data_IF_471392992842
#
_entry.id   IF_471392992842
#
_cell.length_a   1.000
_cell.length_b   1.000
_cell.length_c   1.000
_cell.angle_alpha   90.00
_cell.angle_beta   90.00
_cell.angle_gamma   90.00
#
_symmetry.space_group_name_H-M   'P 1'
#
loop_
_entity.id
_entity.type
_entity.pdbx_description
1 polymer ?
#
# COMPACT_ATOMS: atom_id res chain seq x y z
N UNK A 1 -0.05 -17.42 -21.91
CA UNK A 1 -0.12 -17.97 -20.72
C UNK A 1 -0.41 -16.97 -19.48
N UNK A 2 -1.59 -16.69 -19.06
CA UNK A 2 -1.35 -15.74 -18.31
C UNK A 2 -1.89 -16.26 -16.68
N UNK A 3 -0.71 -17.04 -15.71
CA UNK A 3 -1.22 -17.12 -14.43
C UNK A 3 -0.78 -15.53 -13.71
N UNK A 4 -1.88 -15.73 -13.28
CA UNK A 4 -1.59 -14.51 -12.20
C UNK A 4 -1.84 -15.43 -10.40
N UNK A 5 -0.54 -15.57 -10.17
CA UNK A 5 -0.42 -16.03 -8.60
C UNK A 5 -0.29 -15.19 -7.78
N UNK A 6 -0.96 -14.33 -6.94
CA UNK A 6 -1.16 -13.99 -5.67
C UNK A 6 -2.27 -13.89 -4.98
N UNK A 7 -3.57 -14.32 -5.07
CA UNK A 7 -4.75 -14.32 -4.78
C UNK A 7 -5.27 -15.74 -4.08
N UNK A 8 -4.11 -16.56 -3.60
CA UNK A 8 -3.79 -17.55 -3.19
C UNK A 8 -3.55 -17.80 -2.26
N UNK A 9 -4.09 -17.12 -1.00
CA UNK A 9 -3.43 -17.38 0.97
C UNK A 9 -5.11 -17.72 1.18
N UNK A 10 -5.25 -18.47 1.42
CA UNK A 10 -6.83 -18.77 2.58
C UNK A 10 -8.04 -18.42 2.04
N UNK A 11 -8.71 -19.47 1.42
CA UNK A 11 -9.79 -19.76 1.70
C UNK A 11 -11.17 -19.04 2.19
N UNK A 12 -11.18 -17.49 1.31
CA UNK A 12 -11.88 -16.55 1.54
C UNK A 12 -12.33 -15.93 0.23
N UNK A 13 -13.42 -15.70 -0.10
CA UNK A 13 -13.65 -15.52 -1.43
C UNK A 13 -14.23 -14.44 -1.25
N UNK A 14 -13.05 -13.39 -0.77
CA UNK A 14 -13.68 -11.96 -0.59
C UNK A 14 -13.61 -11.09 -1.69
N UNK A 15 -14.94 -10.26 -1.70
CA UNK A 15 -15.36 -9.93 -3.42
C UNK A 15 -14.30 -8.81 -3.08
N UNK A 16 -14.00 -8.48 -4.54
CA UNK A 16 -12.72 -6.89 -4.40
C UNK A 16 -13.29 -6.22 -3.98
N UNK A 17 -14.39 -5.84 -3.90
CA UNK A 17 -15.11 -4.53 -2.97
C UNK A 17 -14.96 -4.86 -1.82
N UNK A 18 -14.82 -5.94 -0.89
CA UNK A 18 -14.51 -5.74 0.75
C UNK A 18 -13.16 -5.67 0.63
N UNK A 19 -12.61 -6.41 -0.47
CA UNK A 19 -11.05 -5.60 0.15
C UNK A 19 -10.70 -4.16 -0.10
N UNK A 20 -11.49 -3.35 -1.00
CA UNK A 20 -10.99 -2.20 -1.37
C UNK A 20 -11.85 -1.56 0.08
N UNK A 21 -12.22 -1.82 0.39
CA UNK A 21 -13.26 -0.95 1.51
C UNK A 21 -12.38 -1.79 3.19
N UNK A 22 -11.61 -2.22 2.78
CA UNK A 22 -10.81 -3.08 4.11
C UNK A 22 -9.98 -1.55 3.70
N UNK A 23 -9.17 -1.85 2.77
CA UNK A 23 -7.90 -1.00 2.38
C UNK A 23 -8.41 0.96 2.94
N UNK A 24 -9.30 1.21 2.38
CA UNK A 24 -9.45 2.22 2.55
C UNK A 24 -10.48 2.60 4.17
N UNK A 25 -10.43 1.83 4.77
CA UNK A 25 -10.79 1.58 6.24
C UNK A 25 -9.04 1.93 6.71
N UNK A 26 -8.15 1.36 6.54
CA UNK A 26 -6.71 1.20 6.67
C UNK A 26 -6.12 2.56 6.19
N UNK A 27 -5.98 3.18 5.01
CA UNK A 27 -5.93 4.25 4.69
C UNK A 27 -6.26 6.09 5.18
N UNK A 28 -6.88 5.30 5.72
CA UNK A 28 -7.89 6.60 6.83
C UNK A 28 -7.33 6.44 8.07
N UNK A 29 -7.07 5.04 8.82
CA UNK A 29 -6.27 4.68 10.21
C UNK A 29 -5.05 5.55 9.73
N UNK A 30 -4.16 5.59 9.17
CA UNK A 30 -3.22 6.41 8.41
C UNK A 30 -3.13 7.42 8.35
N UNK A 31 -4.35 8.62 8.38
CA UNK A 31 -5.04 9.84 8.07
C UNK A 31 -3.98 9.96 6.63
N UNK A 32 -4.30 9.23 5.92
CA UNK A 32 -3.87 9.63 4.36
C UNK A 32 -4.65 9.80 3.62
N UNK A 33 -6.10 9.74 3.98
CA UNK A 33 -7.32 10.08 3.03
C UNK A 33 -8.45 10.42 3.86
N UNK A 34 -9.05 11.07 3.46
CA UNK A 34 -10.16 12.11 3.89
C UNK A 34 -11.26 10.69 4.54
N UNK A 35 -12.39 11.17 5.47
CA UNK A 35 -13.52 10.52 5.64
C UNK A 35 -14.95 10.22 4.25
N UNK A 36 -14.54 11.67 3.50
CA UNK A 36 -15.30 11.68 2.43
C UNK A 36 -14.66 10.35 1.05
N UNK A 37 -13.49 10.65 1.38
CA UNK A 37 -12.75 9.46 0.40
C UNK A 37 -13.29 8.31 0.31
N UNK A 38 -12.90 7.88 1.42
CA UNK A 38 -13.38 6.26 2.46
C UNK A 38 -14.61 6.62 1.91
N UNK A 39 -16.18 7.05 2.19
CA UNK A 39 -17.23 6.76 1.91
C UNK A 39 -17.11 7.13 0.27
N UNK A 40 -16.99 8.12 -0.46
CA UNK A 40 -17.14 7.70 -2.02
C UNK A 40 -16.18 6.10 -3.03
N UNK A 41 -15.45 5.91 -1.83
CA UNK A 41 -15.17 4.52 -2.38
C UNK A 41 -13.87 4.83 -3.08
N UNK A 42 -13.19 3.37 -4.13
CA UNK A 42 -11.61 3.51 -4.29
C UNK A 42 -11.37 4.36 -5.51
N UNK A 43 -12.62 4.70 -6.06
CA UNK A 43 -12.26 5.81 -7.33
C UNK A 43 -12.09 7.01 -7.30
N UNK A 44 -12.55 7.31 -5.57
CA UNK A 44 -12.09 8.95 -5.07
C UNK A 44 -10.50 9.31 -4.97
N UNK A 45 -9.79 7.80 -4.84
CA UNK A 45 -8.42 7.57 -4.63
C UNK A 45 -7.31 7.81 -5.62
N UNK A 46 -8.10 6.82 -6.72
CA UNK A 46 -7.99 6.20 -8.15
C UNK A 46 -6.57 7.23 -8.80
N UNK A 47 -7.09 8.27 -8.78
CA UNK A 47 -6.07 9.74 -9.35
C UNK A 47 -4.85 9.73 -8.66
N UNK A 48 -5.30 10.18 -7.34
CA UNK A 48 -3.66 9.85 -6.55
C UNK A 48 -3.10 8.91 -6.14
N UNK A 49 -3.64 7.77 -6.72
CA UNK A 49 -2.83 6.53 -6.52
C UNK A 49 -1.77 6.83 -7.84
N UNK A 50 -2.29 6.77 -8.81
CA UNK A 50 -2.18 7.24 -10.49
C UNK A 50 -0.93 8.16 -10.37
N UNK A 51 -0.95 8.95 -9.47
CA UNK A 51 -0.40 10.17 -9.69
C UNK A 51 0.71 10.07 -8.67
N UNK A 52 1.05 9.12 -8.05
CA UNK A 52 2.10 8.37 -7.13
C UNK A 52 1.96 9.38 -5.90
N UNK A 53 1.27 10.07 -5.59
CA UNK A 53 1.67 10.95 -4.50
C UNK A 53 0.77 10.32 -2.92
N UNK A 54 0.13 9.80 -3.39
CA UNK A 54 -0.72 9.18 -1.90
C UNK A 54 0.22 7.53 -2.02
N UNK A 55 0.99 6.89 -3.08
CA UNK A 55 1.69 5.92 -2.77
C UNK A 55 3.34 6.42 -2.03
N UNK A 56 3.67 7.55 -2.41
CA UNK A 56 5.02 7.95 -1.56
C UNK A 56 4.04 8.61 -0.10
N UNK A 57 3.06 8.60 0.29
CA UNK A 57 2.64 9.10 1.67
C UNK A 57 2.54 7.84 2.11
N UNK A 58 1.70 6.72 1.67
CA UNK A 58 1.93 5.33 2.08
C UNK A 58 2.95 4.56 2.21
N UNK A 59 4.13 4.89 1.19
CA UNK A 59 5.41 4.15 1.09
C UNK A 59 5.83 4.98 2.90
N UNK A 60 5.75 6.09 2.65
CA UNK A 60 6.22 7.18 4.13
C UNK A 60 6.01 6.78 5.09
N UNK A 61 4.85 6.22 5.54
CA UNK A 61 3.87 5.90 6.88
C UNK A 61 4.31 4.21 6.87
N UNK A 62 4.54 3.70 6.60
CA UNK A 62 4.36 2.52 5.90
C UNK A 62 6.50 1.91 6.53
N UNK A 63 7.16 2.74 5.68
CA UNK A 63 8.72 2.31 5.97
C UNK A 63 8.69 3.35 7.44
N UNK A 64 8.18 4.59 8.10
CA UNK A 64 8.59 5.34 9.09
C UNK A 64 9.69 5.69 8.37
N UNK A 65 9.89 5.63 7.20
CA UNK A 65 11.25 6.93 6.17
C UNK A 65 10.33 7.93 5.58
N UNK A 66 10.85 9.54 5.59
CA UNK A 66 10.23 10.10 4.81
C UNK A 66 10.64 10.44 3.29
N UNK A 67 9.71 10.14 2.25
CA UNK A 67 9.89 10.13 1.13
C UNK A 67 10.07 11.49 0.53
N UNK A 68 11.63 11.70 0.06
CA UNK A 68 12.04 13.40 -0.68
C UNK A 68 11.65 13.15 -2.03
N UNK A 69 11.41 14.41 -2.31
CA UNK A 69 11.70 15.11 -4.01
C UNK A 69 10.23 14.24 -4.68
N UNK A 70 9.15 14.51 -3.44
CA UNK A 70 7.76 13.97 -4.06
C UNK A 70 7.51 15.21 -4.70
N UNK A 71 6.62 15.48 -5.83
CA UNK A 71 5.68 16.54 -6.84
C UNK A 71 4.37 16.56 -6.37
N UNK A 72 3.81 17.27 -5.21
CA UNK A 72 2.47 17.38 -5.02
C UNK A 72 1.36 17.56 -5.77
N UNK A 73 2.12 17.83 -7.13
CA UNK A 73 0.98 17.63 -7.95
C UNK A 73 1.34 17.97 -9.13
N UNK A 74 1.87 16.49 -9.52
CA UNK A 74 2.35 16.41 -11.13
C UNK A 74 1.24 16.31 -12.18
N UNK A 75 1.89 17.52 -12.73
CA UNK A 75 1.07 17.98 -14.12
C UNK A 75 1.31 16.48 -15.44
N UNK A 76 2.96 16.70 -15.35
CA UNK A 76 3.71 15.70 -16.92
C UNK A 76 3.60 14.19 -16.59
N UNK A 77 3.37 13.36 -17.07
CA UNK A 77 4.24 12.33 -16.95
C UNK A 77 4.90 11.62 -16.54
N UNK A 78 6.26 12.32 -16.33
CA UNK A 78 7.30 11.67 -16.15
C UNK A 78 7.25 12.07 -14.72
N UNK A 79 6.58 13.16 -13.77
CA UNK A 79 6.54 13.56 -12.82
C UNK A 79 5.69 12.86 -11.79
N UNK A 80 4.50 11.88 -12.63
CA UNK A 80 3.89 10.53 -11.86
C UNK A 80 4.91 9.63 -11.66
N UNK A 81 5.40 9.24 -12.91
CA UNK A 81 6.36 8.24 -13.13
C UNK A 81 7.51 8.34 -12.02
N UNK A 82 7.93 9.58 -12.17
CA UNK A 82 9.14 9.90 -10.68
C UNK A 82 8.39 9.29 -9.61
N UNK A 83 6.84 10.39 -9.01
CA UNK A 83 6.71 10.08 -7.52
C UNK A 83 6.42 8.64 -7.34
N UNK A 84 6.26 7.48 -8.47
CA UNK A 84 6.34 5.98 -8.39
C UNK A 84 7.30 5.42 -8.44
N UNK A 85 8.37 5.39 -8.67
CA UNK A 85 9.42 5.01 -8.74
C UNK A 85 10.29 5.84 -7.18
N UNK A 86 10.10 6.45 -6.35
CA UNK A 86 10.08 6.90 -5.26
C UNK A 86 9.25 6.01 -4.68
N UNK A 87 8.37 6.03 -4.48
CA UNK A 87 7.49 5.24 -3.43
C UNK A 87 7.93 3.61 -3.71
N UNK A 88 7.97 3.35 -4.76
CA UNK A 88 9.11 2.07 -5.09
C UNK A 88 10.27 1.87 -4.43
N UNK A 89 10.75 2.70 -4.60
CA UNK A 89 12.08 2.58 -4.08
C UNK A 89 12.15 2.56 -2.27
N UNK A 90 11.70 3.53 -1.59
CA UNK A 90 11.60 3.18 -0.42
C UNK A 90 10.64 1.88 -0.01
N UNK A 91 9.72 1.62 -0.39
CA UNK A 91 9.07 -0.39 -0.40
C UNK A 91 10.18 -1.06 -0.23
N UNK A 92 10.81 -0.76 -1.75
CA UNK A 92 12.42 -1.96 -1.69
C UNK A 92 13.02 -2.53 -0.28
N UNK A 93 13.15 -1.35 0.08
CA UNK A 93 14.28 -1.74 1.69
C UNK A 93 13.21 -2.50 2.61
N UNK A 94 11.78 -2.46 2.57
CA UNK A 94 11.45 -2.71 3.66
C UNK A 94 11.28 -5.01 4.11
N UNK A 95 11.90 -5.10 4.92
CA UNK A 95 12.36 -7.35 5.02
C UNK A 95 11.56 -7.96 5.43
N UNK A 96 10.95 -8.68 4.20
CA UNK A 96 10.07 -9.86 4.20
C UNK A 96 8.67 -9.23 3.16
N UNK A 97 8.78 -8.00 3.11
CA UNK A 97 7.98 -7.55 1.85
C UNK A 97 8.16 -8.48 0.71
N UNK A 98 7.64 -9.16 0.53
CA UNK A 98 7.22 -10.12 -0.73
C UNK A 98 6.96 -9.77 -2.17
N UNK A 99 7.38 -8.27 -2.30
CA UNK A 99 7.31 -7.36 -3.34
C UNK A 99 8.08 -7.45 -4.56
N UNK A 100 8.91 -8.50 -4.33
CA UNK A 100 9.88 -7.94 -5.88
C UNK A 100 9.30 -8.37 -7.22
N UNK A 101 8.93 -9.01 -7.36
CA UNK A 101 7.81 -9.86 -8.66
C UNK A 101 6.48 -8.34 -8.82
N UNK A 102 5.87 -8.77 -7.60
CA UNK A 102 4.99 -7.13 -7.77
C UNK A 102 5.45 -5.94 -8.65
N UNK A 103 6.30 -5.52 -7.78
CA UNK A 103 6.99 -4.05 -8.25
C UNK A 103 7.36 -4.41 -9.74
N UNK A 104 8.09 -4.94 -9.75
CA UNK A 104 8.66 -5.43 -11.33
C UNK A 104 7.75 -5.64 -12.10
N UNK A 105 6.51 -6.08 -12.07
CA UNK A 105 5.99 -6.43 -13.18
C UNK A 105 4.41 -4.94 -13.10
N UNK A 106 3.87 -4.69 -12.10
CA UNK A 106 3.09 -3.54 -11.28
C UNK A 106 3.30 -2.05 -11.70
N UNK A 107 4.95 -1.46 -11.78
CA UNK A 107 5.30 -0.50 -12.43
C UNK A 107 4.27 0.46 -12.98
N UNK A 108 4.56 -0.50 -14.09
CA UNK A 108 3.73 0.52 -15.38
C UNK A 108 2.05 0.15 -15.15
N UNK A 109 1.53 -1.24 -14.76
CA UNK A 109 0.05 -1.14 -14.73
C UNK A 109 -0.43 -0.16 -13.48
N UNK A 110 0.27 0.02 -12.57
CA UNK A 110 0.03 1.82 -11.62
C UNK A 110 0.06 2.75 -12.48
N UNK A 111 1.41 2.80 -13.31
CA UNK A 111 1.16 4.22 -14.11
C UNK A 111 0.28 4.63 -14.90
N UNK A 112 -0.41 3.48 -15.38
CA UNK A 112 -1.58 3.67 -16.13
C UNK A 112 -2.62 3.37 -15.91
N UNK A 113 -2.92 3.27 -13.90
CA UNK A 113 -4.21 4.09 -13.68
C UNK A 113 -4.71 2.21 -13.09
N UNK A 114 -4.21 1.28 -13.64
CA UNK A 114 -5.16 0.00 -13.44
C UNK A 114 -5.31 -0.42 -12.10
N UNK A 115 -6.82 -0.50 -11.53
CA UNK A 115 -7.10 -0.55 -10.63
C UNK A 115 -6.42 -1.88 -9.75
N UNK A 116 -6.61 -2.59 -10.26
CA UNK A 116 -6.22 -4.37 -10.10
C UNK A 116 -5.05 -4.22 -9.47
N UNK A 117 -3.90 -3.74 -10.16
CA UNK A 117 -2.37 -3.29 -10.00
C UNK A 117 -2.52 -2.41 -8.65
N UNK A 118 -2.71 -1.41 -8.49
CA UNK A 118 -3.29 -0.58 -7.38
C UNK A 118 -3.60 -1.23 -6.32
N UNK A 119 -4.58 -1.89 -6.13
CA UNK A 119 -5.33 -3.00 -5.17
C UNK A 119 -4.66 -3.91 -5.10
N UNK A 120 -3.76 -4.46 -5.80
CA UNK A 120 -2.99 -5.56 -5.01
C UNK A 120 -1.74 -4.87 -4.91
N UNK A 121 -1.03 -3.45 -4.77
CA UNK A 121 0.00 -3.26 -4.35
C UNK A 121 -0.45 -2.95 -2.99
N UNK A 122 -1.58 -2.13 -2.57
CA UNK A 122 -2.31 -1.75 -1.02
C UNK A 122 -2.63 -2.95 -0.51
N UNK A 123 -2.86 -4.03 -0.81
CA UNK A 123 -3.20 -5.24 0.14
C UNK A 123 -1.67 -5.76 0.63
N UNK A 124 -0.86 -5.80 -0.33
CA UNK A 124 0.39 -6.24 -0.28
C UNK A 124 1.24 -5.42 1.11
N UNK A 125 0.84 -4.24 1.13
CA UNK A 125 1.17 -3.03 1.72
C UNK A 125 0.67 -3.62 3.32
N UNK A 126 -0.42 -3.17 3.40
CA UNK A 126 -1.92 -3.84 4.30
C UNK A 126 -1.08 -4.84 5.25
N UNK A 127 -0.79 -5.73 4.51
CA UNK A 127 -0.21 -7.16 4.69
C UNK A 127 0.86 -7.27 5.87
N UNK A 128 1.63 -6.64 4.68
CA UNK A 128 3.28 -6.57 5.72
C UNK A 128 3.00 -5.84 6.78
N UNK A 129 2.53 -4.54 6.68
CA UNK A 129 2.22 -3.46 7.83
C UNK A 129 1.39 -4.19 8.90
N UNK A 130 0.46 -5.13 8.98
CA UNK A 130 0.01 -5.74 9.93
C UNK A 130 0.83 -6.50 10.47
N UNK A 131 1.19 -7.31 9.33
CA UNK A 131 2.49 -8.81 10.33
C UNK A 131 3.37 -7.41 11.29
N UNK A 132 4.03 -6.76 10.55
CA UNK A 132 4.81 -5.91 11.43
C UNK A 132 4.17 -5.82 12.96
N UNK A 133 3.29 -4.80 12.89
CA UNK A 133 2.68 -4.64 14.21
C UNK A 133 2.36 -5.56 14.88
N UNK A 134 1.67 -6.59 14.64
CA UNK A 134 1.33 -7.95 15.47
C UNK A 134 2.77 -8.45 16.23
N UNK A 135 3.49 -8.66 15.09
CA UNK A 135 5.17 -8.84 15.44
C UNK A 135 5.53 -7.78 16.91
N UNK A 136 5.53 -6.64 16.90
CA UNK A 136 5.23 -5.66 17.89
C UNK A 136 5.11 -5.63 19.13
N UNK A 137 4.04 -6.63 18.94
CA UNK A 137 2.65 -7.05 20.23
C UNK A 137 3.41 -8.20 21.25
N UNK A 138 3.94 -9.28 20.67
CA UNK A 138 3.96 -10.09 21.35
C UNK A 138 4.94 -9.95 22.27
N UNK A 139 5.96 -8.84 22.70
CA UNK A 139 7.21 -8.69 23.40
C UNK A 139 6.35 -7.78 24.90
N UNK A 140 6.02 -8.58 25.52
CA UNK A 140 5.94 -8.19 26.67
C UNK A 140 5.91 -9.60 27.38
N UNK A 141 7.32 -9.78 28.52
CA UNK A 141 7.74 -10.66 29.13
C UNK A 141 7.04 -10.45 30.61
N UNK A 142 6.11 -11.61 30.72
CA UNK A 142 4.70 -11.59 31.76
C UNK A 142 5.80 -12.55 32.68
N UNK A 143 6.85 -11.84 33.38
CA UNK A 143 7.59 -12.22 34.34
C UNK A 143 7.65 -11.13 35.60
N UNK A 144 7.08 -9.91 35.78
CA UNK A 144 7.17 -9.12 36.69
C UNK A 144 5.39 -8.79 37.40
N UNK A 145 5.02 -9.68 38.37
CA UNK A 145 4.70 -9.01 39.22
C UNK A 145 4.19 -10.44 39.99
N UNK A 146 5.36 -11.33 40.88
CA UNK A 146 5.10 -12.06 42.18
C UNK A 146 6.51 -10.99 43.50
N UNK A 147 5.58 -10.07 44.05
CA UNK A 147 6.05 -10.17 45.76
C UNK A 147 5.06 -8.91 46.15
#
# INVERSE_FOLDING_TARGET
>A
MLTLPLLCRAGASYSLHSLEQQLLHWLRSLDLISRADAAAGFSSIAQSLASGVLLCRVAAAVAAVPVAGVAERPAAAAARASNISLALGALRHLPGLALGPLLQQHEEAVLLGERGAATALLEALWLWHSAANNGQQQQQPGWLEQH
#
